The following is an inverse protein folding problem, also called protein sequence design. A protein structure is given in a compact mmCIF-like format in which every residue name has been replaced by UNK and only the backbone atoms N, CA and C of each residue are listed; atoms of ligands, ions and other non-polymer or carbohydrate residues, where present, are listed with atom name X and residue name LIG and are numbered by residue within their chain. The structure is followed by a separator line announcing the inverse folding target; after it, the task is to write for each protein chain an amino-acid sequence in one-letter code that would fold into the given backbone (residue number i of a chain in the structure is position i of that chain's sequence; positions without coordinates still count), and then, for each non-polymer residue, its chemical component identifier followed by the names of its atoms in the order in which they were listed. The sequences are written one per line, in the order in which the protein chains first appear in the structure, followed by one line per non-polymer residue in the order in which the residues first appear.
data_IF_849681952911
#
_entry.id   IF_849681952911
#
_cell.length_a   1.000
_cell.length_b   1.000
_cell.length_c   1.000
_cell.angle_alpha   90.00
_cell.angle_beta   90.00
_cell.angle_gamma   90.00
#
_symmetry.space_group_name_H-M   'P 1'
#
loop_
_entity.id
_entity.type
_entity.pdbx_description
1 polymer ?
#
# COMPACT_ATOMS: atom_id res chain seq x y z
N UNK A 1 1.13 -46.41 26.59
CA UNK A 1 2.36 -45.00 26.38
C UNK A 1 3.01 -45.47 24.98
N UNK A 2 3.27 -45.95 24.51
CA UNK A 2 3.98 -46.45 23.24
C UNK A 2 3.85 -45.95 21.52
N UNK A 3 2.92 -44.99 21.50
CA UNK A 3 2.21 -44.50 19.93
C UNK A 3 1.83 -43.34 19.72
N UNK A 4 1.15 -42.80 21.07
CA UNK A 4 0.83 -41.23 20.84
C UNK A 4 1.96 -40.62 21.24
N UNK A 5 2.76 -40.92 22.10
CA UNK A 5 4.01 -40.19 22.39
C UNK A 5 4.66 -40.18 21.29
N UNK A 6 5.06 -40.68 20.62
CA UNK A 6 5.88 -40.79 19.05
C UNK A 6 5.38 -40.16 18.22
N UNK A 7 3.88 -39.87 17.91
CA UNK A 7 3.57 -38.71 16.85
C UNK A 7 3.55 -37.67 17.66
N UNK A 8 2.93 -37.26 18.61
CA UNK A 8 3.29 -35.78 19.28
C UNK A 8 4.86 -35.24 19.35
N UNK A 9 5.87 -36.43 19.33
CA UNK A 9 7.23 -36.05 19.37
C UNK A 9 7.97 -35.70 17.75
N UNK A 10 6.81 -35.96 17.17
CA UNK A 10 7.17 -36.00 15.30
C UNK A 10 6.90 -34.86 15.09
N UNK A 11 5.41 -34.31 15.78
CA UNK A 11 4.75 -33.17 15.54
C UNK A 11 5.62 -31.96 16.17
N UNK A 12 5.62 -31.82 17.53
CA UNK A 12 6.87 -30.91 18.21
C UNK A 12 8.13 -30.17 17.48
N UNK A 13 8.28 -31.93 16.53
CA UNK A 13 9.70 -31.77 16.26
C UNK A 13 9.84 -30.91 14.83
N UNK A 14 8.81 -31.00 13.91
CA UNK A 14 8.43 -30.86 12.56
C UNK A 14 8.21 -29.16 12.79
N UNK A 15 7.08 -28.64 14.19
CA UNK A 15 7.05 -26.78 14.51
C UNK A 15 8.37 -26.42 14.48
N UNK A 16 9.24 -27.16 15.32
CA UNK A 16 10.23 -26.71 15.85
C UNK A 16 11.42 -26.39 14.57
N UNK A 17 11.50 -27.35 13.77
CA UNK A 17 11.95 -26.90 12.27
C UNK A 17 11.74 -26.04 11.33
N UNK A 18 9.98 -25.94 11.38
CA UNK A 18 9.09 -24.48 10.48
C UNK A 18 9.86 -23.55 11.31
N UNK A 19 9.71 -23.58 12.86
CA UNK A 19 10.34 -21.88 13.84
C UNK A 19 11.72 -21.80 12.76
N UNK A 20 12.80 -22.58 13.02
CA UNK A 20 14.32 -22.25 12.89
C UNK A 20 14.34 -22.04 11.54
N UNK A 21 13.55 -22.38 10.46
CA UNK A 21 13.71 -22.21 9.30
C UNK A 21 13.17 -21.01 9.35
N UNK A 22 11.90 -20.37 9.44
CA UNK A 22 11.78 -18.90 9.33
C UNK A 22 12.16 -18.16 10.29
N UNK A 23 13.21 -18.48 11.17
CA UNK A 23 14.37 -17.56 11.84
C UNK A 23 15.01 -16.48 11.23
N UNK A 24 15.57 -17.11 10.68
CA UNK A 24 16.84 -16.49 9.48
C UNK A 24 15.67 -15.11 8.85
N UNK A 25 15.07 -15.61 7.77
CA UNK A 25 14.16 -14.58 7.83
C UNK A 25 13.30 -13.82 8.42
N UNK A 26 12.77 -13.86 9.57
CA UNK A 26 12.62 -12.69 10.39
C UNK A 26 13.48 -11.88 10.69
N UNK A 27 14.32 -12.05 11.41
CA UNK A 27 16.04 -11.76 11.69
C UNK A 27 16.24 -10.93 11.14
N UNK A 28 16.36 -11.23 9.71
CA UNK A 28 16.67 -10.68 8.18
C UNK A 28 15.88 -9.41 8.35
N UNK A 29 14.76 -9.79 8.11
CA UNK A 29 13.79 -8.59 7.88
C UNK A 29 13.75 -7.31 9.02
N UNK A 30 13.65 -8.06 10.51
CA UNK A 30 14.09 -7.19 11.13
C UNK A 30 15.48 -6.42 11.26
N UNK A 31 16.09 -6.86 11.07
CA UNK A 31 17.00 -6.18 10.76
C UNK A 31 17.77 -5.30 9.55
N UNK A 32 17.22 -5.16 8.50
CA UNK A 32 16.96 -4.39 7.27
C UNK A 32 15.87 -3.35 7.62
N UNK A 33 15.10 -3.45 8.42
CA UNK A 33 13.76 -2.39 8.73
C UNK A 33 14.37 -1.51 9.89
N UNK A 34 16.09 -1.80 10.19
CA UNK A 34 16.32 -0.54 11.48
C UNK A 34 17.61 0.28 10.27
N UNK A 35 17.88 -0.10 9.19
CA UNK A 35 18.80 0.91 8.61
C UNK A 35 17.88 1.73 7.05
N UNK A 36 18.19 2.56 6.74
CA UNK A 36 17.72 3.19 5.86
C UNK A 36 18.04 2.80 4.33
N UNK A 37 17.64 2.98 3.57
CA UNK A 37 16.73 3.24 3.20
C UNK A 37 15.21 2.88 3.83
N UNK A 38 15.21 1.20 4.01
CA UNK A 38 13.88 0.37 4.59
C UNK A 38 13.45 0.82 6.01
N UNK A 39 14.65 1.15 7.12
CA UNK A 39 14.13 2.12 7.99
C UNK A 39 12.90 2.66 7.90
N UNK A 40 12.46 3.62 6.48
CA UNK A 40 11.57 4.90 6.41
C UNK A 40 10.18 4.10 6.21
N UNK A 41 10.18 2.83 6.01
CA UNK A 41 8.63 2.08 5.86
C UNK A 41 8.22 2.37 7.18
N UNK A 42 8.85 2.05 8.33
CA UNK A 42 8.37 1.36 9.49
C UNK A 42 8.00 3.20 10.17
N UNK A 43 9.10 4.15 9.87
CA UNK A 43 8.83 5.47 10.13
C UNK A 43 7.73 5.92 9.30
N UNK A 44 7.32 5.60 8.46
CA UNK A 44 5.71 5.89 7.59
C UNK A 44 4.79 5.70 8.33
N UNK A 45 4.99 4.26 8.89
CA UNK A 45 3.66 3.45 9.48
C UNK A 45 3.67 4.18 10.89
N UNK A 46 4.14 4.54 11.71
CA UNK A 46 4.41 5.49 12.76
C UNK A 46 4.36 6.34 12.96
N UNK A 47 4.43 7.29 12.01
CA UNK A 47 3.94 8.61 11.68
C UNK A 47 2.70 8.68 11.28
N UNK A 48 2.26 7.87 10.55
CA UNK A 48 0.97 7.92 9.39
C UNK A 48 0.16 6.79 9.79
N UNK A 49 -0.27 6.74 10.96
CA UNK A 49 -0.98 5.52 11.61
C UNK A 49 -2.35 5.58 10.61
N UNK A 50 -2.64 4.36 10.58
CA UNK A 50 -4.08 4.34 9.27
C UNK A 50 -4.58 4.20 10.63
N UNK A 51 -6.29 4.15 10.39
CA UNK A 51 -7.47 4.07 11.64
C UNK A 51 -7.25 2.56 11.25
N UNK A 52 -8.04 1.86 12.28
CA UNK A 52 -8.58 0.75 11.90
C UNK A 52 -9.28 -0.03 13.28
N UNK A 53 -10.88 0.02 12.50
CA UNK A 53 -11.74 -0.19 14.02
C UNK A 53 -12.25 -1.67 13.29
N UNK A 54 -11.89 -2.85 14.27
CA UNK A 54 -12.43 -3.38 14.33
C UNK A 54 -13.66 -4.59 14.36
N UNK A 55 -14.62 -3.40 14.72
CA UNK A 55 -16.14 -4.14 14.51
C UNK A 55 -16.66 -3.17 13.00
N UNK A 56 -15.51 -2.66 12.03
CA UNK A 56 -16.54 -2.40 10.75
C UNK A 56 -15.61 -3.62 9.64
N UNK A 57 -14.14 -4.35 10.28
CA UNK A 57 -13.99 -5.26 9.65
C UNK A 57 -14.79 -6.54 9.90
N UNK A 58 -15.02 -6.76 10.97
CA UNK A 58 -15.94 -8.25 11.05
C UNK A 58 -16.90 -7.67 10.34
N UNK A 59 -17.66 -6.62 10.20
CA UNK A 59 -19.15 -6.42 9.35
C UNK A 59 -18.89 -6.44 7.84
N UNK A 60 -17.82 -6.30 7.18
CA UNK A 60 -17.14 -6.55 5.91
C UNK A 60 -16.84 -7.77 6.22
N UNK A 61 -16.28 -8.69 7.00
CA UNK A 61 -16.36 -10.55 6.48
C UNK A 61 -17.17 -10.91 5.97
N UNK A 62 -18.50 -10.35 7.10
CA UNK A 62 -19.40 -10.75 7.28
C UNK A 62 -20.33 -12.33 7.81
N UNK A 63 -20.97 -12.87 7.54
CA UNK A 63 -21.36 -14.06 8.10
C UNK A 63 -20.82 -15.03 7.99
N UNK A 64 -19.64 -15.59 7.27
CA UNK A 64 -18.55 -16.13 6.76
C UNK A 64 -17.33 -16.00 7.88
N UNK A 65 -17.28 -14.61 8.37
CA UNK A 65 -16.73 -14.99 9.97
C UNK A 65 -17.14 -16.22 10.72
N UNK A 66 -18.29 -16.04 11.10
CA UNK A 66 -18.65 -16.81 12.28
C UNK A 66 -19.23 -18.10 11.87
N UNK A 67 -19.80 -18.34 10.84
CA UNK A 67 -19.81 -20.18 9.90
C UNK A 67 -18.45 -20.41 9.96
N UNK A 68 -17.05 -19.95 9.50
CA UNK A 68 -16.10 -20.46 9.28
C UNK A 68 -15.19 -20.62 10.64
N UNK A 69 -15.39 -19.80 11.49
CA UNK A 69 -14.91 -20.05 12.95
C UNK A 69 -15.68 -21.07 13.56
N UNK A 70 -17.10 -21.31 13.54
CA UNK A 70 -17.70 -22.30 14.06
C UNK A 70 -17.42 -23.91 13.26
N UNK A 71 -16.81 -23.42 12.09
CA UNK A 71 -16.61 -24.67 11.44
C UNK A 71 -14.95 -24.86 11.35
N UNK A 72 -14.75 -23.78 11.33
CA UNK A 72 -13.10 -24.35 12.51
C UNK A 72 -13.03 -25.02 13.95
N UNK A 73 -13.73 -24.95 15.29
CA UNK A 73 -14.35 -25.40 16.07
C UNK A 73 -14.57 -26.48 15.70
N UNK A 74 -15.21 -27.01 14.85
CA UNK A 74 -15.80 -28.24 14.70
C UNK A 74 -15.20 -29.30 14.20
N UNK A 75 -14.25 -28.48 13.13
CA UNK A 75 -13.04 -29.18 12.56
C UNK A 75 -12.34 -30.15 13.55
N UNK A 76 -11.75 -28.81 14.56
CA UNK A 76 -10.93 -29.35 15.90
C UNK A 76 -11.47 -30.58 16.65
N UNK A 77 -12.91 -30.47 16.80
CA UNK A 77 -13.82 -31.18 17.99
C UNK A 77 -13.80 -32.74 17.12
N UNK A 78 -13.18 -32.85 15.79
CA UNK A 78 -13.59 -33.91 14.94
C UNK A 78 -12.06 -34.41 14.45
N UNK A 79 -11.66 -33.57 15.10
CA UNK A 79 -10.16 -34.02 14.91
C UNK A 79 -9.54 -34.54 13.09
N UNK A 80 -10.64 -33.08 12.60
CA UNK A 80 -10.08 -33.03 10.76
C UNK A 80 -8.60 -32.39 10.49
N UNK A 81 -7.49 -33.30 10.89
CA UNK A 81 -6.33 -33.20 10.52
C UNK A 81 -6.03 -32.56 9.21
N UNK A 82 -6.19 -32.35 8.10
CA UNK A 82 -6.80 -32.00 6.80
C UNK A 82 -6.90 -30.20 7.06
N UNK A 83 -8.09 -29.98 7.69
CA UNK A 83 -8.22 -28.43 7.99
C UNK A 83 -7.59 -27.99 9.01
N UNK A 84 -6.87 -28.41 10.02
CA UNK A 84 -6.35 -27.61 10.78
C UNK A 84 -5.33 -26.46 10.53
N UNK A 85 -4.83 -27.12 9.15
CA UNK A 85 -3.96 -25.77 8.83
C UNK A 85 -5.13 -24.19 8.37
N UNK A 86 -6.04 -24.57 8.20
CA UNK A 86 -6.64 -23.31 7.88
C UNK A 86 -7.54 -22.99 9.07
N UNK A 87 -7.41 -23.30 10.32
CA UNK A 87 -7.73 -23.53 11.55
C UNK A 87 -6.44 -22.38 12.04
N UNK A 88 -5.28 -22.89 11.69
CA UNK A 88 -4.27 -22.49 12.11
C UNK A 88 -3.81 -21.16 11.20
N UNK A 89 -4.08 -21.08 9.99
CA UNK A 89 -4.84 -19.71 9.69
C UNK A 89 -5.36 -18.41 9.90
N UNK A 90 -6.61 -19.33 10.07
CA UNK A 90 -7.79 -17.86 10.99
C UNK A 90 -6.84 -17.49 12.50
N UNK A 91 -6.27 -18.51 13.18
CA UNK A 91 -5.83 -18.15 14.34
C UNK A 91 -4.39 -17.00 14.27
N UNK A 92 -3.66 -17.55 13.07
CA UNK A 92 -2.72 -16.77 12.95
C UNK A 92 -2.83 -15.00 12.03
N UNK A 93 -3.78 -14.96 11.43
CA UNK A 93 -4.38 -13.91 10.88
C UNK A 93 -5.21 -13.15 12.06
N UNK A 94 -6.11 -13.64 13.26
CA UNK A 94 -6.71 -12.80 13.85
C UNK A 94 -5.56 -12.49 15.09
N UNK A 95 -4.85 -13.05 15.11
CA UNK A 95 -3.38 -13.21 16.57
C UNK A 95 -2.58 -11.72 15.63
N UNK A 96 -2.59 -11.57 14.56
CA UNK A 96 -1.72 -10.48 14.17
C UNK A 96 -2.34 -9.29 13.92
N UNK A 97 -3.88 -9.13 13.23
CA UNK A 97 -4.90 -8.17 13.66
C UNK A 97 -4.50 -7.61 15.01
N UNK A 98 -4.63 -8.43 16.24
CA UNK A 98 -4.93 -7.82 17.17
C UNK A 98 -3.30 -7.70 18.00
N UNK A 99 -2.20 -8.33 17.15
CA UNK A 99 -0.84 -7.92 18.07
C UNK A 99 -0.81 -6.50 17.65
N UNK A 100 -1.06 -6.24 16.44
CA UNK A 100 -0.22 -4.94 15.56
C UNK A 100 -1.27 -3.76 15.26
N UNK A 101 -2.49 -3.91 16.51
CA UNK A 101 -3.20 -2.86 17.07
C UNK A 101 -2.51 -2.18 18.07
N UNK A 102 -1.46 -2.91 18.58
CA UNK A 102 -0.68 -2.44 20.07
C UNK A 102 0.72 -2.15 19.69
N UNK A 103 1.15 -2.73 18.30
CA UNK A 103 3.04 -3.01 17.84
C UNK A 103 2.78 -1.88 17.01
N UNK A 104 3.29 -0.53 16.76
CA UNK A 104 3.20 0.64 15.75
C UNK A 104 4.07 0.48 14.41
N UNK A 105 4.54 -0.39 14.45
CA UNK A 105 5.29 -0.47 13.62
C UNK A 105 4.86 -1.48 12.38
N UNK A 106 3.83 -1.77 11.87
CA UNK A 106 3.10 -2.36 11.31
C UNK A 106 1.42 -1.99 11.09
N UNK A 107 0.90 -1.63 9.89
CA UNK A 107 -0.20 -1.48 10.05
C UNK A 107 -1.33 -2.90 10.10
N UNK A 108 -2.75 -2.97 10.96
CA UNK A 108 -3.30 -4.30 11.03
C UNK A 108 -4.18 -4.28 9.75
N UNK A 109 -4.06 -3.00 8.76
CA UNK A 109 -4.72 -3.22 7.76
C UNK A 109 -3.88 -4.44 6.56
N UNK A 110 -2.88 -4.67 7.13
CA UNK A 110 -2.10 -5.33 6.07
C UNK A 110 -2.16 -6.64 6.38
N UNK A 111 -3.02 -7.05 7.34
CA UNK A 111 -3.35 -8.16 7.61
C UNK A 111 -4.20 -8.76 7.08
N UNK A 112 -5.59 -7.42 6.78
CA UNK A 112 -6.37 -7.74 5.80
C UNK A 112 -6.62 -8.37 4.51
N UNK A 113 -5.07 -8.06 3.90
CA UNK A 113 -5.09 -8.53 2.30
C UNK A 113 -4.66 -10.27 2.76
N UNK A 114 -4.61 -11.16 3.81
CA UNK A 114 -4.32 -12.46 3.89
C UNK A 114 -5.06 -13.24 3.48
N UNK A 115 -5.91 -12.77 2.51
CA UNK A 115 -6.88 -13.70 1.82
C UNK A 115 -7.66 -14.59 3.31
N UNK A 116 -8.50 -14.08 4.12
CA UNK A 116 -9.34 -14.92 5.06
C UNK A 116 -10.38 -15.51 5.11
N UNK A 117 -10.80 -15.08 3.90
CA UNK A 117 -11.88 -15.41 3.04
C UNK A 117 -11.55 -16.98 2.53
N UNK A 118 -10.79 -17.25 2.06
CA UNK A 118 -10.60 -18.96 1.98
C UNK A 118 -10.16 -19.63 2.95
N UNK A 119 -9.86 -19.36 3.68
CA UNK A 119 -10.00 -20.61 5.11
C UNK A 119 -11.50 -20.28 5.75
N UNK A 120 -11.81 -19.36 5.57
CA UNK A 120 -12.96 -19.27 6.34
C UNK A 120 -13.90 -19.61 5.64
N UNK A 121 -14.06 -20.08 4.28
CA UNK A 121 -14.58 -20.44 2.98
C UNK A 121 -15.08 -21.43 3.20
N UNK A 122 -13.57 -22.27 3.53
CA UNK A 122 -13.52 -23.73 3.34
C UNK A 122 -14.13 -24.14 4.84
N UNK A 123 -14.10 -23.75 5.91
CA UNK A 123 -14.39 -24.21 7.28
C UNK A 123 -15.50 -24.08 7.56
N UNK A 124 -16.26 -22.76 6.58
CA UNK A 124 -17.96 -22.83 6.55
C UNK A 124 -18.38 -23.59 5.86
N UNK A 125 -17.04 -24.26 4.57
CA UNK A 125 -18.55 -25.43 3.60
C UNK A 125 -18.46 -26.78 4.47
N UNK A 126 -17.11 -27.08 5.15
CA UNK A 126 -17.03 -28.19 5.89
C UNK A 126 -17.89 -28.38 6.75
N UNK A 127 -18.98 -27.39 7.34
CA UNK A 127 -19.53 -26.68 8.72
C UNK A 127 -20.78 -27.00 8.42
N UNK A 128 -21.26 -26.84 6.97
CA UNK A 128 -22.90 -26.55 6.40
C UNK A 128 -22.79 -28.42 5.55
N UNK A 129 -21.63 -28.57 4.94
CA UNK A 129 -21.74 -30.38 5.13
C UNK A 129 -21.88 -31.26 5.47
N UNK A 130 -21.24 -31.46 7.03
CA UNK A 130 -21.67 -31.59 8.50
C UNK A 130 -22.74 -31.45 9.05
N UNK A 131 -22.82 -30.26 9.02
CA UNK A 131 -24.74 -29.82 9.33
C UNK A 131 -25.59 -30.31 8.48
N UNK A 132 -26.04 -31.15 7.80
CA UNK A 132 -26.54 -31.48 6.32
C UNK A 132 -26.95 -32.95 6.68
N UNK A 133 -25.83 -33.58 7.18
CA UNK A 133 -25.60 -34.80 7.60
C UNK A 133 -27.02 -35.57 8.82
N UNK A 134 -27.09 -34.36 9.78
CA UNK A 134 -27.60 -34.25 11.07
C UNK A 134 -29.26 -34.89 11.20
N UNK A 135 -29.69 -34.44 10.27
CA UNK A 135 -31.33 -34.35 9.92
C UNK A 135 -32.08 -33.97 8.56
N UNK A 136 -33.03 -34.23 8.19
CA UNK A 136 -33.73 -33.87 7.05
C UNK A 136 -33.94 -32.25 7.15
N UNK A 137 -34.04 -31.53 8.40
CA UNK A 137 -34.70 -30.39 8.44
C UNK A 137 -33.25 -29.71 8.60
N UNK A 138 -32.15 -30.18 9.03
CA UNK A 138 -30.67 -29.58 8.94
C UNK A 138 -30.21 -28.98 7.55
N UNK A 139 -30.23 -30.75 7.00
CA UNK A 139 -29.98 -30.61 5.40
C UNK A 139 -30.44 -29.43 4.73
N UNK A 140 -31.91 -29.18 4.50
CA UNK A 140 -32.47 -28.22 4.04
C UNK A 140 -32.17 -26.77 4.44
N UNK A 141 -31.95 -26.87 5.92
CA UNK A 141 -31.37 -25.15 6.70
C UNK A 141 -29.79 -24.79 5.63
N UNK A 142 -29.13 -26.14 5.83
CA UNK A 142 -27.85 -26.01 5.05
C UNK A 142 -27.90 -26.07 3.97
N UNK A 143 -28.50 -26.17 2.96
CA UNK A 143 -28.85 -25.51 1.41
C UNK A 143 -29.10 -24.37 1.20
N UNK A 144 -30.27 -23.88 2.13
CA UNK A 144 -30.87 -22.51 2.26
C UNK A 144 -29.95 -21.61 2.64
N UNK A 145 -28.74 -21.70 3.54
CA UNK A 145 -27.51 -20.85 4.28
C UNK A 145 -26.67 -21.02 3.23
N UNK A 146 -26.14 -22.12 2.52
CA UNK A 146 -25.27 -21.78 1.21
C UNK A 146 -25.73 -21.40 0.24
N UNK A 147 -27.09 -21.42 -0.64
CA UNK A 147 -27.37 -20.34 -1.64
C UNK A 147 -27.91 -19.08 -1.11
N UNK A 148 -27.88 -18.87 0.06
CA UNK A 148 -27.97 -17.83 0.62
C UNK A 148 -27.01 -16.77 0.84
N UNK A 149 -25.71 -17.50 0.88
CA UNK A 149 -24.47 -17.00 1.32
C UNK A 149 -23.63 -16.77 -0.86
N UNK A 150 -24.23 -17.66 -1.41
CA UNK A 150 -23.56 -17.37 -3.02
C UNK A 150 -24.51 -16.67 -3.19
N UNK A 151 -25.75 -15.94 -3.06
CA UNK A 151 -26.22 -15.22 -3.69
C UNK A 151 -25.85 -13.90 -3.33
N UNK A 152 -25.42 -13.30 -2.00
CA UNK A 152 -24.58 -12.63 -1.25
C UNK A 152 -23.69 -12.36 -2.08
N UNK A 153 -22.49 -13.12 -1.91
CA UNK A 153 -21.48 -13.14 -2.74
C UNK A 153 -21.50 -12.69 -4.41
N UNK A 154 -22.87 -12.79 -5.30
CA UNK A 154 -22.73 -12.55 -6.30
C UNK A 154 -23.36 -11.07 -5.71
N UNK A 155 -24.04 -10.77 -5.43
CA UNK A 155 -24.44 -9.63 -5.51
C UNK A 155 -23.37 -8.17 -4.80
N UNK A 156 -22.18 -9.46 -3.66
CA UNK A 156 -21.09 -8.33 -3.30
C UNK A 156 -20.43 -8.11 -4.76
N UNK A 157 -20.11 -9.39 -5.68
CA UNK A 157 -19.34 -9.52 -6.84
C UNK A 157 -19.84 -8.22 -7.32
N UNK A 158 -21.14 -7.82 -8.24
CA UNK A 158 -21.42 -6.64 -8.81
C UNK A 158 -21.65 -5.84 -8.56
N UNK A 159 -21.45 -5.50 -7.00
CA UNK A 159 -21.15 -3.96 -6.06
C UNK A 159 -19.97 -3.96 -6.42
N UNK A 160 -19.04 -4.84 -6.01
CA UNK A 160 -16.77 -4.40 -6.37
C UNK A 160 -16.79 -4.25 -8.10
N UNK A 161 -17.75 -5.19 -8.93
CA UNK A 161 -17.29 -4.59 -10.36
C UNK A 161 -17.94 -3.01 -10.55
N UNK A 162 -19.18 -2.51 -10.38
CA UNK A 162 -19.02 -1.18 -10.16
C UNK A 162 -18.69 -0.10 -9.56
N UNK A 163 -17.86 -0.36 -8.75
CA UNK A 163 -16.84 -0.06 -7.69
C UNK A 163 -15.63 0.06 -8.41
N UNK A 164 -14.86 -0.84 -9.19
CA UNK A 164 -14.10 -0.85 -9.77
C UNK A 164 -14.33 0.03 -11.29
N UNK A 165 -15.40 -0.26 -12.13
CA UNK A 165 -15.77 0.72 -13.35
C UNK A 165 -15.93 2.22 -12.83
N UNK A 166 -16.23 2.38 -11.70
CA UNK A 166 -16.45 4.15 -11.84
C UNK A 166 -14.83 4.52 -11.37
N UNK A 167 -14.36 3.50 -10.86
CA UNK A 167 -12.54 4.05 -10.27
C UNK A 167 -11.97 4.08 -11.91
N UNK A 168 -12.31 3.26 -13.08
CA UNK A 168 -11.58 3.61 -13.84
C UNK A 168 -12.56 4.66 -14.55
N UNK A 169 -13.38 4.59 -14.53
CA UNK A 169 -13.95 5.83 -15.47
C UNK A 169 -13.61 7.43 -14.44
N UNK A 170 -13.63 7.65 -13.70
CA UNK A 170 -12.48 8.29 -12.87
C UNK A 170 -11.17 8.50 -13.52
N UNK A 171 -10.44 7.52 -13.12
CA UNK A 171 -9.17 7.77 -14.01
C UNK A 171 -8.84 8.37 -15.45
N UNK A 172 -10.29 7.62 -16.24
CA UNK A 172 -10.29 7.80 -17.66
C UNK A 172 -10.61 10.14 -17.91
N UNK A 173 -11.70 10.34 -16.73
CA UNK A 173 -12.10 11.89 -17.22
C UNK A 173 -10.70 12.69 -15.97
N UNK A 174 -9.97 12.15 -14.88
CA UNK A 174 -9.19 12.72 -14.55
C UNK A 174 -8.69 13.93 -15.29
N UNK A 175 -8.54 15.20 -14.87
CA UNK A 175 -7.63 15.89 -15.62
C UNK A 175 -7.60 16.97 -14.69
N UNK A 176 -6.52 18.05 -14.86
CA UNK A 176 -6.49 19.25 -13.95
C UNK A 176 -7.26 20.18 -14.70
N UNK A 177 -8.10 21.43 -13.96
CA UNK A 177 -8.16 21.48 -12.97
C UNK A 177 -9.40 20.25 -11.92
N UNK A 178 -9.72 19.58 -12.87
CA UNK A 178 -10.80 18.70 -12.38
C UNK A 178 -11.17 18.15 -11.33
N UNK A 179 -8.95 17.44 -10.68
CA UNK A 179 -8.83 16.97 -10.09
C UNK A 179 -7.89 17.57 -8.92
N UNK A 180 -8.07 17.78 -7.93
CA UNK A 180 -6.98 18.47 -7.34
C UNK A 180 -5.63 17.90 -7.34
N UNK A 181 -4.30 18.35 -6.59
CA UNK A 181 -3.03 17.45 -6.83
C UNK A 181 -2.68 16.82 -5.65
N UNK A 182 -2.18 15.93 -6.14
CA UNK A 182 -1.57 14.92 -4.74
C UNK A 182 -2.52 14.02 -5.18
N UNK A 183 -3.31 13.79 -6.14
CA UNK A 183 -4.25 12.43 -6.05
C UNK A 183 -3.90 11.37 -6.87
N UNK A 184 -3.72 10.34 -6.82
CA UNK A 184 -3.24 8.89 -6.99
C UNK A 184 -4.01 8.86 -8.30
N UNK A 185 -5.30 9.03 -8.75
CA UNK A 185 -6.50 8.39 -9.57
C UNK A 185 -6.11 9.29 -11.06
N UNK A 186 -5.10 9.68 -11.08
CA UNK A 186 -4.95 10.88 -12.54
C UNK A 186 -3.57 10.20 -13.60
N UNK A 187 -4.18 9.81 -14.54
CA UNK A 187 -2.81 9.53 -15.58
C UNK A 187 -1.79 10.74 -15.78
N UNK A 188 -0.50 10.69 -16.13
CA UNK A 188 0.29 11.50 -16.00
C UNK A 188 -0.37 12.45 -17.10
N UNK A 189 -0.30 13.75 -17.54
CA UNK A 189 -0.77 14.54 -18.54
C UNK A 189 0.17 14.62 -19.67
N UNK A 190 -0.11 14.72 -21.04
CA UNK A 190 0.69 14.25 -22.35
C UNK A 190 1.64 15.53 -22.28
N UNK A 191 1.42 16.81 -21.84
CA UNK A 191 2.55 17.59 -21.25
C UNK A 191 3.23 17.64 -20.44
N UNK A 192 3.22 16.56 -19.53
CA UNK A 192 4.27 16.27 -18.64
C UNK A 192 5.01 15.18 -18.91
N UNK A 193 4.32 13.80 -19.51
CA UNK A 193 5.16 12.86 -20.49
C UNK A 193 6.32 13.37 -20.90
N UNK A 194 5.93 14.59 -21.83
CA UNK A 194 6.68 15.05 -23.05
C UNK A 194 7.99 15.80 -22.57
N UNK A 195 7.61 16.57 -21.65
CA UNK A 195 8.61 17.30 -20.65
C UNK A 195 9.60 15.74 -19.91
N UNK A 196 8.90 14.99 -19.47
CA UNK A 196 9.96 13.99 -19.12
C UNK A 196 10.73 13.10 -20.07
N UNK A 197 10.28 13.11 -21.33
CA UNK A 197 11.01 12.71 -22.15
C UNK A 197 12.22 13.19 -22.70
N UNK A 198 11.86 14.78 -22.36
CA UNK A 198 12.96 15.47 -23.09
C UNK A 198 13.68 15.17 -21.92
N UNK A 199 13.75 15.36 -20.65
CA UNK A 199 14.50 15.36 -20.08
C UNK A 199 15.50 13.91 -19.53
N UNK A 200 15.00 12.65 -20.34
CA UNK A 200 15.52 12.12 -20.67
C UNK A 200 16.40 11.92 -21.30
N UNK A 201 16.37 12.50 -22.50
CA UNK A 201 17.06 12.83 -23.78
C UNK A 201 17.95 13.64 -23.46
N UNK A 202 18.18 14.70 -22.86
CA UNK A 202 19.17 15.89 -22.70
C UNK A 202 19.77 16.08 -21.24
N UNK A 203 19.70 15.17 -20.09
CA UNK A 203 20.40 15.06 -18.76
C UNK A 203 20.51 13.69 -18.76
N UNK A 204 21.93 13.91 -17.63
CA UNK A 204 22.43 12.70 -17.36
C UNK A 204 21.77 11.67 -16.28
N UNK A 205 21.85 10.54 -16.43
CA UNK A 205 20.76 9.92 -15.51
C UNK A 205 21.53 9.74 -13.48
N UNK A 206 22.29 10.37 -13.87
CA UNK A 206 22.97 10.87 -12.10
C UNK A 206 22.60 12.27 -12.37
N UNK A 207 22.12 12.97 -12.58
CA UNK A 207 21.68 14.53 -13.07
C UNK A 207 20.02 14.11 -11.36
N UNK A 208 20.39 14.83 -10.96
CA UNK A 208 19.33 15.13 -9.67
C UNK A 208 17.67 16.22 -10.23
N UNK A 209 17.26 16.18 -9.86
CA UNK A 209 15.89 16.77 -10.32
C UNK A 209 15.07 17.20 -8.95
N UNK A 210 15.25 18.84 -8.90
CA UNK A 210 13.95 19.51 -8.20
C UNK A 210 12.75 19.11 -8.42
N UNK A 211 11.56 19.06 -7.79
CA UNK A 211 10.42 18.67 -8.21
C UNK A 211 9.28 18.68 -6.77
N UNK A 212 8.32 19.33 -6.73
CA UNK A 212 7.56 18.41 -5.74
C UNK A 212 6.78 17.30 -5.83
N UNK A 213 5.91 16.95 -5.43
CA UNK A 213 5.75 14.93 -5.29
C UNK A 213 4.92 14.24 -6.25
N UNK A 214 4.21 14.79 -6.67
CA UNK A 214 3.82 14.66 -7.67
C UNK A 214 4.53 14.14 -9.38
N UNK A 215 5.57 15.51 -9.30
CA UNK A 215 5.86 15.08 -10.43
C UNK A 215 7.69 14.23 -9.94
N UNK A 216 7.77 14.15 -8.76
CA UNK A 216 8.72 13.23 -8.20
C UNK A 216 8.46 11.83 -8.40
N UNK A 217 7.33 11.69 -8.45
CA UNK A 217 6.87 10.39 -8.46
C UNK A 217 6.87 9.39 -9.91
N UNK A 218 6.75 10.39 -10.78
CA UNK A 218 7.13 10.40 -12.24
C UNK A 218 8.51 10.32 -12.95
N UNK A 219 8.71 11.05 -12.50
CA UNK A 219 10.08 11.49 -12.94
C UNK A 219 11.12 10.37 -13.17
N UNK A 220 11.59 9.85 -12.21
CA UNK A 220 12.57 8.34 -12.10
C UNK A 220 11.58 7.05 -13.16
N UNK A 221 10.17 7.11 -13.08
CA UNK A 221 10.00 6.12 -13.97
C UNK A 221 10.24 6.51 -15.91
N UNK A 222 9.92 7.58 -16.10
CA UNK A 222 9.96 8.29 -17.16
C UNK A 222 11.37 8.82 -17.79
N UNK A 223 11.96 9.30 -16.96
CA UNK A 223 13.08 9.96 -17.37
C UNK A 223 14.64 8.97 -16.57
N UNK A 224 14.18 8.58 -15.67
CA UNK A 224 15.54 7.51 -14.82
C UNK A 224 16.36 8.38 -13.98
N UNK A 225 15.97 9.78 -14.18
CA UNK A 225 16.64 10.90 -12.88
C UNK A 225 16.51 10.54 -12.15
N UNK A 226 17.08 10.47 -10.81
CA UNK A 226 17.00 11.08 -9.28
C UNK A 226 16.49 12.04 -8.79
N UNK A 227 15.10 12.06 -8.04
CA UNK A 227 14.56 13.47 -7.52
C UNK A 227 15.00 13.78 -5.51
N UNK A 228 14.98 14.68 -5.26
CA UNK A 228 15.12 15.65 -4.19
C UNK A 228 14.30 14.77 -2.99
N UNK A 229 12.78 14.94 -3.48
CA UNK A 229 11.60 14.72 -2.65
C UNK A 229 11.03 13.42 -4.10
N UNK A 230 9.81 12.38 -3.59
CA UNK A 230 9.00 11.74 -4.49
C UNK A 230 8.23 10.80 -3.46
N UNK A 231 7.88 9.52 -3.72
CA UNK A 231 6.89 9.03 -2.46
C UNK A 231 7.42 9.11 -0.78
N UNK A 232 6.26 8.50 -0.56
CA UNK A 232 5.99 8.75 0.83
C UNK A 232 7.08 8.03 1.62
N UNK A 233 8.21 7.70 0.95
CA UNK A 233 9.32 6.68 1.52
C UNK A 233 10.23 7.28 1.06
N UNK A 234 10.43 8.30 0.76
CA UNK A 234 11.68 9.42 0.56
C UNK A 234 12.24 9.39 2.39
N UNK A 235 13.96 9.39 2.44
CA UNK A 235 14.29 10.01 3.67
C UNK A 235 14.13 11.61 4.15
N UNK A 236 13.16 11.84 5.24
CA UNK A 236 12.90 13.17 5.54
C UNK A 236 12.08 13.75 4.62
N UNK A 237 10.64 13.03 4.39
CA UNK A 237 10.12 13.39 3.22
C UNK A 237 9.43 14.88 3.70
N UNK A 238 9.04 14.40 5.23
CA UNK A 238 7.89 15.69 5.68
C UNK A 238 8.95 17.04 6.13
N UNK A 239 9.80 17.39 6.08
CA UNK A 239 11.11 17.97 6.00
C UNK A 239 11.06 18.50 4.60
N UNK A 240 11.34 17.90 3.94
CA UNK A 240 11.95 18.25 2.30
C UNK A 240 10.95 18.46 1.68
N UNK A 241 9.60 18.34 2.02
CA UNK A 241 8.14 18.67 1.27
C UNK A 241 8.28 20.15 1.56
N UNK A 242 8.63 20.41 2.97
CA UNK A 242 8.65 21.81 3.18
C UNK A 242 9.80 22.79 2.43
N UNK A 243 10.68 22.47 2.61
CA UNK A 243 11.82 22.80 1.81
C UNK A 243 11.99 23.29 0.74
N UNK A 244 10.84 21.98 -0.42
CA UNK A 244 10.43 22.01 -1.71
C UNK A 244 9.31 23.21 -1.63
N UNK A 245 8.39 23.03 -0.83
CA UNK A 245 7.11 24.26 -1.18
C UNK A 245 7.67 25.77 -0.64
N UNK A 246 8.79 25.78 -0.23
CA UNK A 246 9.47 27.36 0.01
C UNK A 246 10.02 27.32 -1.09
N UNK A 247 10.71 26.86 -1.68
CA UNK A 247 11.55 27.18 -2.69
C UNK A 247 10.05 27.49 -4.10
N UNK A 248 9.60 26.40 -4.07
CA UNK A 248 8.26 26.70 -5.47
C UNK A 248 7.54 28.13 -5.02
N UNK A 249 7.11 28.61 -3.87
CA UNK A 249 6.86 29.81 -3.47
C UNK A 249 7.08 30.92 -3.62
N UNK A 250 8.72 30.53 -3.96
CA UNK A 250 9.14 32.13 -3.96
C UNK A 250 9.75 32.78 -2.64
N UNK A 251 9.59 32.24 -1.68
CA UNK A 251 9.85 32.19 -0.07
C UNK A 251 11.18 32.49 0.43
N UNK A 252 11.73 31.56 -0.39
CA UNK A 252 13.00 31.09 -0.24
C UNK A 252 13.87 32.28 -0.82
N UNK A 253 14.71 33.14 -0.62
CA UNK A 253 15.90 33.95 -0.72
C UNK A 253 16.69 33.47 -2.17
N UNK A 254 17.12 34.74 -2.90
CA UNK A 254 17.98 34.04 -4.52
C UNK A 254 19.18 33.40 -3.76
N UNK A 255 19.60 33.88 -2.55
CA UNK A 255 21.32 33.16 -2.72
C UNK A 255 21.10 32.03 -1.80
N UNK A 256 20.02 31.75 -0.54
CA UNK A 256 19.36 30.73 -0.10
C UNK A 256 19.04 30.17 -1.34
N UNK A 257 18.14 29.60 -2.76
CA UNK A 257 18.16 28.78 -3.35
C UNK A 257 19.33 28.26 -4.00
N UNK A 258 20.28 29.26 -4.48
CA UNK A 258 21.87 28.70 -4.85
C UNK A 258 21.96 27.60 -4.22
N UNK A 259 22.40 27.90 -2.61
CA UNK A 259 22.81 27.23 -1.40
C UNK A 259 22.09 26.09 -1.78
N UNK A 260 20.87 25.96 -1.51
CA UNK A 260 20.23 24.89 -1.17
C UNK A 260 20.14 24.38 -2.55
N UNK A 261 20.16 24.63 -3.57
CA UNK A 261 20.35 23.66 -4.95
C UNK A 261 22.07 23.14 -5.29
N UNK A 262 23.05 23.85 -4.44
CA UNK A 262 24.41 23.63 -4.22
C UNK A 262 24.14 22.54 -3.74
N UNK A 263 24.37 22.90 -2.07
CA UNK A 263 24.57 21.75 -1.14
C UNK A 263 23.60 19.97 -1.56
N UNK A 264 22.66 20.21 -1.90
CA UNK A 264 21.67 18.83 -2.46
C UNK A 264 22.35 18.43 -3.89
N UNK A 265 23.89 19.06 -4.03
CA UNK A 265 23.93 18.45 -5.85
C UNK A 265 22.15 18.25 -6.85
N UNK A 266 21.47 19.57 -6.50
CA UNK A 266 20.40 19.41 -7.91
C UNK A 266 21.31 20.00 -8.87
N UNK A 267 20.59 19.61 -10.02
CA UNK A 267 21.05 20.01 -11.63
C UNK A 267 19.73 20.79 -12.41
N UNK A 268 18.66 20.26 -12.37
CA UNK A 268 17.48 20.91 -12.94
C UNK A 268 16.14 21.02 -12.08
N UNK A 269 15.46 22.13 -12.92
CA UNK A 269 13.97 22.07 -11.47
C UNK A 269 13.27 22.00 -12.73
N UNK A 270 12.22 21.17 -12.13
CA UNK A 270 10.62 20.65 -12.97
C UNK A 270 9.70 21.66 -12.56
N UNK A 271 9.25 22.19 -13.18
CA UNK A 271 7.85 23.14 -13.11
C UNK A 271 6.64 22.67 -13.44
N UNK A 272 6.05 22.27 -13.19
CA UNK A 272 4.69 22.07 -13.30
C UNK A 272 3.49 22.58 -12.75
N UNK A 273 2.16 22.11 -12.93
CA UNK A 273 1.20 22.25 -12.36
C UNK A 273 1.48 22.56 -10.63
N UNK A 274 1.84 21.56 -10.02
CA UNK A 274 2.06 21.37 -8.69
C UNK A 274 2.35 22.33 -8.29
N UNK A 275 3.77 22.57 -8.71
CA UNK A 275 4.75 23.73 -8.67
C UNK A 275 4.37 24.85 -8.79
N UNK A 276 3.44 25.06 -9.08
CA UNK A 276 2.56 26.53 -9.92
C UNK A 276 1.16 27.06 -8.33
N UNK A 277 1.27 25.88 -7.83
CA UNK A 277 0.11 26.27 -6.70
C UNK A 277 0.68 27.15 -5.45
N UNK A 278 1.89 26.80 -4.91
CA UNK A 278 2.65 27.13 -4.01
C UNK A 278 3.17 28.57 -3.65
N UNK A 279 2.93 29.65 -4.26
CA UNK A 279 2.88 31.23 -4.31
C UNK A 279 2.73 31.86 -5.45
N UNK A 280 1.82 31.62 -6.39
CA UNK A 280 1.18 32.78 -7.51
C UNK A 280 2.19 32.77 -8.41
N UNK A 281 3.46 31.87 -8.27
CA UNK A 281 5.12 32.13 -8.96
C UNK A 281 4.15 31.56 -10.56
N UNK A 282 4.47 32.39 -11.62
CA UNK A 282 4.01 31.55 -13.08
C UNK A 282 5.47 31.51 -13.87
N UNK A 283 6.42 32.06 -12.95
CA UNK A 283 7.41 31.89 -13.38
C UNK A 283 8.62 32.06 -12.83
N UNK A 284 9.53 31.22 -12.14
CA UNK A 284 10.75 30.70 -11.58
C UNK A 284 12.09 31.49 -11.60
N UNK A 285 12.53 31.94 -12.90
CA UNK A 285 13.07 32.90 -13.35
C UNK A 285 13.31 34.46 -12.74
N UNK A 286 11.91 34.86 -13.15
CA UNK A 286 11.45 36.18 -12.45
C UNK A 286 11.71 35.72 -10.96
N UNK A 287 11.55 35.12 -10.43
CA UNK A 287 12.14 34.81 -8.79
C UNK A 287 13.62 34.49 -8.40
N UNK A 288 14.55 33.50 -9.19
CA UNK A 288 15.51 33.26 -9.46
C UNK A 288 16.12 33.36 -10.68
N UNK A 289 16.93 34.67 -11.25
CA UNK A 289 16.54 35.08 -11.68
C UNK A 289 18.27 34.09 -12.93
N UNK A 290 19.02 33.13 -12.00
CA UNK A 290 20.06 32.07 -12.09
C UNK A 290 19.24 31.47 -12.87
N UNK A 291 18.02 30.68 -12.47
CA UNK A 291 17.60 29.97 -13.54
C UNK A 291 17.59 30.04 -15.10
N UNK A 292 18.16 29.24 -15.94
CA UNK A 292 17.97 29.42 -17.37
C UNK A 292 16.80 28.27 -18.49
N UNK A 293 16.15 28.38 -18.06
CA UNK A 293 14.83 27.85 -19.03
C UNK A 293 15.85 27.20 -20.18
N UNK A 294 15.35 25.26 -20.18
CA UNK A 294 15.88 24.91 -21.41
C UNK A 294 14.87 24.07 -22.01
N UNK A 295 13.74 24.14 -21.55
CA UNK A 295 12.45 23.44 -22.17
C UNK A 295 11.09 23.99 -21.34
N UNK A 296 10.10 24.35 -22.54
CA UNK A 296 8.97 24.95 -22.15
C UNK A 296 8.21 23.90 -22.95
N UNK A 297 6.69 23.31 -22.28
CA UNK A 297 5.21 23.34 -23.19
C UNK A 297 4.69 24.05 -22.75
N UNK A 298 2.91 23.82 -23.30
CA UNK A 298 1.69 24.36 -22.48
C UNK A 298 1.69 24.57 -20.96
N UNK A 299 1.94 23.58 -20.46
CA UNK A 299 1.79 23.14 -18.71
C UNK A 299 3.07 23.19 -18.21
N UNK A 300 4.34 22.79 -18.84
CA UNK A 300 5.13 22.39 -17.66
C UNK A 300 6.86 23.26 -18.70
N UNK A 301 7.84 24.22 -17.16
CA UNK A 301 8.97 24.22 -17.71
C UNK A 301 10.12 23.79 -16.83
N UNK A 302 11.42 23.53 -17.72
CA UNK A 302 12.54 23.24 -16.85
C UNK A 302 13.70 23.70 -17.17
N UNK A 303 14.02 24.10 -15.74
CA UNK A 303 15.32 24.94 -15.58
C UNK A 303 16.59 24.30 -15.65
N UNK A 304 17.86 24.31 -15.98
CA UNK A 304 18.84 24.39 -15.67
C UNK A 304 19.58 25.54 -14.57
N UNK A 305 20.24 25.18 -13.55
CA UNK A 305 21.08 26.36 -12.58
C UNK A 305 22.61 26.14 -12.61
#
# INVERSE_FOLDING_TARGET
VGIRGIREIREFRGVGIIGILSAPAILYLSLALRVYPWKRLVDFAVLHPQPFVLKDYVLAVGPMLLLGVIGGIWAMIKRETRLLIFVAWVIAWASLIILFQYIPQESPLRFTEMLPHVPLGILTAFFLSNLSHLSNVWKKTAITVAVALILLGLAQMYSSWRWQKEFIDHKMYATLPLVPTGTYVMYPLKDMVAAMIFVQDHTKRTDVILSETTAGNYLPVYSGNSVYVGHANTIATEQKEQIVKEFFSGRMGVGGARTFLAQNNLHYVFFGPQEREGGGVTDLSTVYPFLREIYRNTMIRVYAW
#
